data_IF_659915395398
#
_entry.id   IF_659915395398
#
_cell.length_a   1.000
_cell.length_b   1.000
_cell.length_c   1.000
_cell.angle_alpha   90.00
_cell.angle_beta   90.00
_cell.angle_gamma   90.00
#
_symmetry.space_group_name_H-M   'P 1'
#
loop_
_entity.id
_entity.type
_entity.pdbx_description
1 polymer ?
#
# COMPACT_ATOMS: atom_id res chain seq x y z
N UNK A 1 -44.98 31.24 -40.04
CA UNK A 1 -44.08 29.98 -39.79
C UNK A 1 -44.61 29.10 -38.50
N UNK A 2 -45.54 28.13 -38.61
CA UNK A 2 -45.44 27.52 -37.01
C UNK A 2 -44.43 26.20 -37.09
N UNK A 3 -43.63 26.62 -35.87
CA UNK A 3 -42.44 25.03 -35.78
C UNK A 3 -43.57 24.22 -34.89
N UNK A 4 -43.57 23.12 -35.59
CA UNK A 4 -44.14 21.71 -35.07
C UNK A 4 -43.11 21.14 -33.66
N UNK A 5 -43.71 21.69 -32.48
CA UNK A 5 -42.38 21.03 -31.84
C UNK A 5 -42.98 19.52 -31.31
N UNK A 6 -42.53 18.70 -32.07
CA UNK A 6 -42.87 17.34 -31.38
C UNK A 6 -42.48 16.89 -29.90
N UNK A 7 -43.51 16.24 -29.19
CA UNK A 7 -43.38 16.60 -27.83
C UNK A 7 -42.58 14.97 -27.46
N UNK A 8 -42.01 14.65 -26.70
CA UNK A 8 -41.72 13.13 -26.27
C UNK A 8 -42.77 12.42 -25.83
N UNK A 9 -42.84 10.94 -25.96
CA UNK A 9 -44.12 10.27 -25.22
C UNK A 9 -43.46 9.74 -24.25
N UNK A 10 -44.42 9.28 -23.30
CA UNK A 10 -44.40 9.01 -22.05
C UNK A 10 -43.71 7.23 -22.21
N UNK A 11 -43.83 6.66 -23.20
CA UNK A 11 -43.02 5.17 -23.12
C UNK A 11 -41.13 5.67 -23.45
N UNK A 12 -41.29 6.35 -24.38
CA UNK A 12 -39.76 6.96 -24.84
C UNK A 12 -38.96 6.83 -23.21
N UNK A 13 -39.25 8.28 -22.66
CA UNK A 13 -39.11 8.35 -21.39
C UNK A 13 -38.56 7.02 -20.56
N UNK A 14 -40.08 6.32 -20.43
CA UNK A 14 -39.77 4.72 -19.82
C UNK A 14 -38.61 3.97 -20.16
N UNK A 15 -38.57 3.77 -21.25
CA UNK A 15 -37.64 2.67 -21.65
C UNK A 15 -36.28 3.50 -21.01
N UNK A 16 -35.76 4.06 -21.62
CA UNK A 16 -34.23 5.05 -21.64
C UNK A 16 -34.43 5.21 -19.69
N UNK A 17 -35.34 5.29 -19.33
CA UNK A 17 -34.89 5.12 -17.37
C UNK A 17 -34.98 3.39 -17.05
N UNK A 18 -35.63 2.48 -17.73
CA UNK A 18 -35.28 1.24 -17.80
C UNK A 18 -33.87 0.65 -17.75
N UNK A 19 -33.35 1.19 -18.88
CA UNK A 19 -32.02 1.24 -19.75
C UNK A 19 -31.34 1.40 -18.75
N UNK A 20 -31.01 2.69 -18.08
CA UNK A 20 -30.37 3.25 -17.58
C UNK A 20 -30.13 2.25 -15.75
N UNK A 21 -31.54 2.17 -15.85
CA UNK A 21 -31.58 1.45 -14.24
C UNK A 21 -30.54 0.01 -14.61
N UNK A 22 -30.55 -0.84 -15.32
CA UNK A 22 -29.77 -2.33 -15.44
C UNK A 22 -28.58 -1.67 -15.69
N UNK A 23 -28.41 -0.56 -16.51
CA UNK A 23 -26.94 0.00 -16.77
C UNK A 23 -25.91 0.05 -15.23
N UNK A 24 -26.72 0.86 -14.80
CA UNK A 24 -26.53 1.26 -13.11
C UNK A 24 -25.64 0.04 -12.32
N UNK A 25 -26.95 -0.83 -12.74
CA UNK A 25 -26.96 -1.84 -11.60
C UNK A 25 -25.65 -2.89 -11.63
N UNK A 26 -25.45 -3.12 -12.83
CA UNK A 26 -23.99 -3.55 -13.81
C UNK A 26 -23.04 -3.00 -13.21
N UNK A 27 -22.86 -1.85 -13.27
CA UNK A 27 -21.14 -0.61 -13.51
C UNK A 27 -21.30 -1.16 -11.14
N UNK A 28 -22.29 -1.06 -10.76
CA UNK A 28 -21.69 -0.96 -9.32
C UNK A 28 -21.21 -2.49 -9.05
N UNK A 29 -21.57 -3.14 -8.97
CA UNK A 29 -20.87 -4.82 -8.90
C UNK A 29 -19.86 -4.57 -8.83
N UNK A 30 -19.04 -4.24 -10.26
CA UNK A 30 -18.05 -4.15 -10.78
C UNK A 30 -16.96 -3.00 -9.86
N UNK A 31 -16.88 -2.32 -9.76
CA UNK A 31 -16.47 -1.02 -8.93
C UNK A 31 -15.73 -1.26 -8.03
N UNK A 32 -16.21 -2.29 -7.04
CA UNK A 32 -15.24 -2.32 -5.93
C UNK A 32 -13.71 -3.32 -6.13
N UNK A 33 -13.85 -4.24 -7.00
CA UNK A 33 -12.78 -5.04 -7.23
C UNK A 33 -11.90 -4.30 -7.68
N UNK A 34 -12.35 -3.32 -8.51
CA UNK A 34 -11.51 -2.21 -9.31
C UNK A 34 -10.88 -1.01 -8.44
N UNK A 35 -11.34 -0.36 -7.60
CA UNK A 35 -10.81 0.16 -6.43
C UNK A 35 -9.70 -0.31 -5.28
N UNK A 36 -9.94 -1.88 -4.94
CA UNK A 36 -9.06 -2.37 -4.33
C UNK A 36 -7.82 -3.17 -4.88
N UNK A 37 -8.06 -3.17 -6.16
CA UNK A 37 -6.89 -3.11 -7.35
C UNK A 37 -5.85 -1.76 -7.52
N UNK A 38 -6.56 -0.60 -7.40
CA UNK A 38 -6.24 0.60 -7.35
C UNK A 38 -5.43 1.05 -5.88
N UNK A 39 -6.09 0.64 -5.01
CA UNK A 39 -5.52 0.59 -3.62
C UNK A 39 -4.17 0.11 -3.19
N UNK A 40 -4.59 -1.13 -4.00
CA UNK A 40 -3.55 -2.08 -3.93
C UNK A 40 -2.13 -1.81 -4.94
N UNK A 41 -2.33 -1.01 -5.74
CA UNK A 41 -1.17 -0.41 -6.32
C UNK A 41 -0.52 0.88 -5.58
N UNK A 42 -1.37 1.23 -5.32
CA UNK A 42 -0.76 2.85 -4.30
C UNK A 42 -0.02 2.24 -3.45
N UNK A 43 -0.56 1.31 -2.58
CA UNK A 43 0.00 0.69 -1.26
C UNK A 43 1.75 -0.19 -2.09
N UNK A 44 1.74 -0.62 -2.94
CA UNK A 44 3.17 -1.45 -3.64
C UNK A 44 3.60 -0.12 -3.62
N UNK A 45 3.36 1.04 -4.28
CA UNK A 45 3.82 2.02 -4.83
C UNK A 45 4.74 2.74 -3.90
N UNK A 46 3.73 3.12 -2.37
CA UNK A 46 4.70 3.49 -1.30
C UNK A 46 5.40 2.70 -0.61
N UNK A 47 5.47 1.37 -0.53
CA UNK A 47 6.45 0.29 0.25
C UNK A 47 7.62 0.40 -0.86
N UNK A 48 7.91 0.84 -2.44
CA UNK A 48 8.78 1.25 -3.17
C UNK A 48 9.41 2.42 -2.91
N UNK A 49 8.69 3.54 -2.48
CA UNK A 49 8.98 4.72 -1.97
C UNK A 49 9.39 4.52 -0.76
N UNK A 50 9.40 4.22 -0.27
CA UNK A 50 9.63 3.93 1.71
C UNK A 50 11.18 2.58 1.21
N UNK A 51 11.01 1.71 0.56
CA UNK A 51 12.54 1.41 0.19
C UNK A 51 13.69 2.32 -0.28
N UNK A 52 12.99 3.38 -1.09
CA UNK A 52 14.17 4.13 -1.70
C UNK A 52 14.54 5.19 -0.55
N UNK A 53 13.72 5.33 0.62
CA UNK A 53 13.90 6.26 1.59
C UNK A 53 15.16 5.45 2.34
N UNK A 54 14.25 4.85 2.87
CA UNK A 54 15.57 3.41 3.80
C UNK A 54 16.94 3.89 2.77
N UNK A 55 16.94 3.49 1.52
CA UNK A 55 18.59 3.53 1.08
C UNK A 55 18.80 5.16 1.71
N UNK A 56 18.53 6.08 0.84
CA UNK A 56 19.07 7.48 1.23
C UNK A 56 18.80 7.54 2.64
N UNK A 57 18.15 7.36 3.67
CA UNK A 57 18.88 7.07 4.99
C UNK A 57 19.61 6.32 5.34
N UNK A 58 20.19 5.26 4.97
CA UNK A 58 21.55 4.51 5.39
C UNK A 58 22.87 5.08 4.73
N UNK A 59 22.70 5.46 3.15
CA UNK A 59 23.74 6.29 2.86
C UNK A 59 24.13 7.96 3.52
N UNK A 60 23.22 8.76 4.11
CA UNK A 60 22.92 9.93 4.71
C UNK A 60 23.24 10.05 6.34
N UNK A 61 22.12 9.59 6.71
CA UNK A 61 21.83 10.07 8.64
C UNK A 61 22.44 8.32 9.47
N UNK A 62 22.30 7.31 8.59
CA UNK A 62 22.23 5.67 9.03
C UNK A 62 23.89 5.50 9.05
N UNK A 63 24.91 6.49 8.65
CA UNK A 63 26.32 5.50 8.75
C UNK A 63 26.91 4.77 8.04
N UNK A 64 25.95 4.06 7.05
CA UNK A 64 25.96 2.62 6.12
C UNK A 64 24.91 1.80 6.83
N UNK A 65 24.24 2.00 8.09
CA UNK A 65 23.56 1.20 8.60
C UNK A 65 21.86 1.61 8.25
N UNK A 66 20.95 0.64 8.47
CA UNK A 66 19.37 1.17 9.17
C UNK A 66 19.48 0.58 10.18
N UNK A 67 19.04 2.25 10.93
CA UNK A 67 18.78 2.06 12.13
C UNK A 67 18.17 1.06 12.81
N UNK A 68 18.32 0.38 14.13
CA UNK A 68 17.91 -1.07 14.75
C UNK A 68 16.36 -1.09 15.20
N UNK A 69 15.21 -1.67 14.82
CA UNK A 69 14.42 -1.79 15.94
C UNK A 69 14.05 -2.76 16.25
N UNK A 70 13.49 -2.99 17.33
CA UNK A 70 12.85 -4.33 17.65
C UNK A 70 11.87 -4.52 17.03
N UNK A 71 11.44 -5.59 17.04
CA UNK A 71 10.39 -6.24 16.29
C UNK A 71 9.53 -5.38 16.13
N UNK A 72 8.52 -4.79 15.54
CA UNK A 72 7.78 -4.09 15.53
C UNK A 72 6.58 -4.30 14.58
N UNK A 73 5.78 -5.03 15.19
CA UNK A 73 4.43 -5.67 14.83
C UNK A 73 3.23 -4.22 15.17
N UNK A 74 3.28 -3.70 14.52
CA UNK A 74 2.61 -2.55 14.09
C UNK A 74 1.07 -2.38 13.26
N UNK A 75 0.64 -2.91 13.50
CA UNK A 75 -0.87 -3.02 12.69
C UNK A 75 -1.62 -2.54 12.11
N UNK A 76 -0.98 -1.02 12.56
CA UNK A 76 -1.61 0.43 12.05
C UNK A 76 -1.33 1.93 12.65
N UNK A 77 0.51 1.42 12.63
CA UNK A 77 1.11 2.87 13.17
C UNK A 77 2.64 2.33 12.18
N UNK A 78 2.79 3.77 11.78
CA UNK A 78 4.41 3.53 10.95
C UNK A 78 5.15 4.89 11.91
N UNK A 79 4.53 4.64 13.32
CA UNK A 79 5.19 5.74 14.34
C UNK A 79 6.30 4.15 15.21
N UNK A 80 7.13 4.13 14.93
CA UNK A 80 8.54 2.94 15.06
C UNK A 80 9.54 4.03 16.02
N UNK A 81 9.52 3.76 16.88
CA UNK A 81 10.67 4.20 17.63
C UNK A 81 12.09 3.67 17.48
N UNK A 82 12.74 4.49 16.86
CA UNK A 82 14.24 3.81 16.91
C UNK A 82 14.66 3.15 15.25
N UNK A 83 14.14 3.18 14.32
CA UNK A 83 14.26 2.36 13.11
C UNK A 83 13.98 3.85 12.05
N UNK A 84 14.67 3.61 10.66
CA UNK A 84 14.92 4.24 10.04
C UNK A 84 13.20 5.10 9.59
N UNK A 85 12.31 4.88 10.03
CA UNK A 85 11.35 5.65 10.41
C UNK A 85 10.80 6.61 11.43
N UNK A 86 11.79 6.69 12.15
CA UNK A 86 11.99 7.54 13.59
C UNK A 86 12.37 8.80 13.55
N UNK A 87 13.04 9.22 12.40
CA UNK A 87 13.97 10.47 12.42
C UNK A 87 13.20 11.67 12.04
N UNK A 88 12.15 11.48 12.49
CA UNK A 88 10.92 12.63 12.67
C UNK A 88 9.94 12.18 12.17
N UNK A 89 8.62 12.72 12.68
CA UNK A 89 7.23 12.46 12.16
C UNK A 89 6.98 13.15 10.39
N UNK A 90 8.37 13.46 9.50
CA UNK A 90 8.38 13.92 8.48
C UNK A 90 9.45 13.37 7.72
N UNK A 91 9.90 11.82 7.53
CA UNK A 91 10.70 11.59 7.20
C UNK A 91 10.07 10.82 6.09
N UNK A 92 10.95 11.11 4.91
CA UNK A 92 10.18 10.30 3.64
C UNK A 92 9.60 8.65 4.15
N UNK A 93 10.00 8.22 4.40
CA UNK A 93 9.62 6.89 4.78
C UNK A 93 9.02 6.62 5.82
N UNK A 94 8.24 7.86 6.83
CA UNK A 94 7.60 7.39 7.55
C UNK A 94 5.69 7.93 6.76
N UNK A 95 6.09 9.06 5.99
CA UNK A 95 5.30 9.38 4.44
C UNK A 95 4.59 8.19 4.19
N UNK A 96 5.44 7.64 3.41
CA UNK A 96 5.59 6.45 2.52
C UNK A 96 4.69 5.28 3.42
N UNK A 97 4.78 5.12 4.44
CA UNK A 97 4.68 3.86 5.43
C UNK A 97 3.43 4.35 5.61
N UNK A 98 2.62 5.67 6.34
CA UNK A 98 1.62 6.10 6.42
C UNK A 98 0.60 6.07 5.57
N UNK A 99 1.26 6.50 4.09
CA UNK A 99 0.32 6.54 2.49
C UNK A 99 -0.58 5.41 2.67
N UNK A 100 0.51 4.32 2.73
CA UNK A 100 0.33 2.30 2.60
C UNK A 100 -1.08 2.31 3.68
N UNK A 101 -0.53 2.42 4.92
CA UNK A 101 -1.83 2.28 5.81
C UNK A 101 -2.79 3.20 5.75
N UNK A 102 -2.63 4.56 5.21
CA UNK A 102 -4.06 5.20 4.69
C UNK A 102 -4.90 4.74 4.04
N UNK A 103 -4.30 3.70 2.83
CA UNK A 103 -4.99 3.21 2.02
C UNK A 103 -6.12 1.44 2.62
N UNK A 104 -5.29 1.06 3.75
CA UNK A 104 -5.76 0.14 4.91
C UNK A 104 -5.17 -1.15 4.79
N UNK A 105 -3.90 -0.76 4.25
CA UNK A 105 -2.69 -1.41 4.56
C UNK A 105 -2.17 -1.84 6.24
N UNK A 106 -1.90 -3.18 6.74
CA UNK A 106 -1.43 -3.55 7.71
C UNK A 106 0.50 -3.73 7.38
N UNK A 107 1.13 -2.79 7.89
CA UNK A 107 2.70 -2.98 7.23
C UNK A 107 3.02 -3.46 8.86
N UNK A 108 4.04 -4.34 8.07
CA UNK A 108 5.22 -5.00 9.15
C UNK A 108 6.50 -4.79 8.69
N UNK A 109 7.16 -4.01 9.48
CA UNK A 109 9.04 -3.68 9.37
C UNK A 109 9.52 -4.37 10.07
N UNK A 110 10.39 -5.21 9.54
CA UNK A 110 11.83 -5.90 10.47
C UNK A 110 13.45 -5.17 10.13
N UNK A 111 13.68 -5.12 11.14
CA UNK A 111 15.55 -4.50 10.58
C UNK A 111 16.04 -5.36 11.85
N UNK A 112 17.42 -6.16 10.93
CA UNK A 112 18.36 -6.85 11.23
C UNK A 112 18.91 -6.33 12.68
N UNK A 113 18.32 -7.04 13.95
CA UNK A 113 19.63 -6.70 15.20
C UNK A 113 20.52 -6.90 15.81
N UNK A 114 21.32 -5.27 15.48
CA UNK A 114 22.36 -5.43 15.63
C UNK A 114 23.00 -3.72 15.80
N UNK A 115 24.52 -3.22 16.42
CA UNK A 115 24.70 -2.06 16.07
C UNK A 115 25.08 -1.43 14.44
N UNK A 116 24.55 -2.78 13.74
CA UNK A 116 25.14 -2.72 12.05
C UNK A 116 24.22 -2.58 11.39
N UNK A 117 23.04 -2.49 11.80
CA UNK A 117 21.72 -3.40 11.15
C UNK A 117 22.22 -2.71 9.54
N UNK A 118 22.36 -4.19 8.85
CA UNK A 118 22.23 -3.79 7.18
C UNK A 118 21.74 -4.45 6.88
N UNK A 119 20.60 -4.87 7.31
CA UNK A 119 19.32 -5.65 6.60
C UNK A 119 17.82 -4.67 7.35
N UNK A 120 16.98 -4.54 6.24
CA UNK A 120 15.46 -4.69 7.14
C UNK A 120 14.73 -5.31 5.49
N UNK A 121 13.13 -5.30 6.37
CA UNK A 121 12.54 -5.75 5.62
C UNK A 121 10.90 -5.75 5.45
N UNK A 122 9.99 -5.36 4.45
CA UNK A 122 8.56 -4.64 4.74
C UNK A 122 7.59 -5.37 3.93
N UNK A 123 7.01 -5.84 5.23
CA UNK A 123 5.94 -6.27 3.78
C UNK A 123 4.53 -5.88 4.24
N UNK A 124 3.53 -6.61 4.03
CA UNK A 124 2.00 -5.69 3.99
C UNK A 124 0.79 -6.25 3.63
N UNK A 125 -0.31 -6.78 4.28
CA UNK A 125 -1.16 -7.27 3.43
C UNK A 125 -1.96 -6.37 2.73
N UNK A 126 -2.41 -6.72 1.38
CA UNK A 126 -3.60 -5.39 0.32
C UNK A 126 -4.68 -6.26 0.32
N UNK A 127 -5.58 -5.13 -0.10
CA UNK A 127 -6.93 -5.44 0.08
C UNK A 127 -7.46 -6.78 -0.60
N UNK A 128 -7.00 -6.83 -1.58
CA UNK A 128 -6.77 -8.13 -2.44
C UNK A 128 -6.83 -9.91 -1.34
N UNK A 129 -6.14 -9.57 -0.49
CA UNK A 129 -5.84 -10.39 0.41
C UNK A 129 -4.55 -11.25 0.50
N UNK A 130 -4.05 -10.72 -1.04
CA UNK A 130 -2.68 -11.19 -1.03
C UNK A 130 -1.78 -10.57 -0.53
N UNK A 131 -0.27 -10.42 -0.06
CA UNK A 131 1.01 -10.03 0.52
C UNK A 131 1.70 -9.45 -0.36
N UNK A 132 2.46 -8.42 -0.05
CA UNK A 132 3.71 -7.93 -0.77
C UNK A 132 4.89 -7.07 0.39
N UNK A 133 5.95 -8.03 -0.02
CA UNK A 133 6.99 -7.58 0.81
C UNK A 133 7.95 -7.12 -0.37
N UNK A 134 9.41 -5.84 0.82
CA UNK A 134 9.90 -5.30 -0.27
C UNK A 134 11.44 -5.27 0.99
N UNK A 135 12.48 -5.23 0.23
CA UNK A 135 14.09 -5.42 1.23
C UNK A 135 15.19 -4.88 0.99
N UNK A 136 15.62 -4.97 1.87
CA UNK A 136 17.44 -4.22 1.73
C UNK A 136 18.12 -4.95 0.47
N UNK A 137 18.18 -5.86 -0.34
CA UNK A 137 18.41 -7.07 -1.08
C UNK A 137 18.32 -6.49 -2.74
N UNK A 138 17.25 -5.63 -2.38
CA UNK A 138 16.35 -4.97 -3.93
C UNK A 138 15.00 -6.16 -4.16
N UNK A 139 14.61 -6.99 -3.30
CA UNK A 139 12.94 -8.11 -3.56
C UNK A 139 11.98 -6.73 -3.23
N UNK A 140 11.22 -6.99 -4.20
CA UNK A 140 10.06 -6.07 -4.39
C UNK A 140 9.08 -7.26 -5.10
N UNK A 141 8.31 -7.84 -4.05
CA UNK A 141 7.34 -8.77 -4.77
C UNK A 141 6.36 -9.80 -3.52
N UNK A 142 5.52 -10.53 -3.57
CA UNK A 142 5.08 -11.54 -3.04
C UNK A 142 6.17 -12.42 -2.02
N UNK A 143 5.87 -12.24 -0.70
CA UNK A 143 6.63 -13.29 0.14
C UNK A 143 6.40 -14.58 -0.43
N UNK A 144 7.36 -15.48 0.52
CA UNK A 144 6.96 -17.17 0.39
C UNK A 144 5.68 -17.35 1.01
N UNK A 145 5.80 -16.45 1.88
CA UNK A 145 4.72 -16.93 3.32
C UNK A 145 3.92 -15.67 3.57
N UNK A 146 2.65 -15.52 4.85
CA UNK A 146 2.70 -14.37 5.28
C UNK A 146 3.30 -13.72 5.99
N UNK A 147 3.00 -12.33 6.17
CA UNK A 147 3.77 -11.29 6.67
C UNK A 147 4.33 -11.31 8.05
N UNK A 148 3.63 -12.74 8.40
CA UNK A 148 4.06 -12.94 9.99
C UNK A 148 5.19 -13.73 10.17
N UNK A 149 5.72 -14.44 8.87
CA UNK A 149 6.80 -15.05 8.95
C UNK A 149 7.69 -14.67 7.79
N UNK A 150 6.85 -14.35 6.62
CA UNK A 150 8.10 -13.87 5.35
C UNK A 150 8.75 -12.30 5.68
N UNK A 151 8.90 -11.67 6.80
CA UNK A 151 9.82 -10.94 7.16
C UNK A 151 10.54 -11.59 8.64
N UNK A 152 11.31 -12.53 8.04
CA UNK A 152 12.71 -12.72 8.95
C UNK A 152 13.56 -12.01 9.56
N UNK A 153 13.26 -12.17 11.23
CA UNK A 153 14.17 -11.33 12.05
C UNK A 153 15.72 -11.94 11.90
N UNK A 154 15.65 -12.44 11.56
CA UNK A 154 17.64 -12.76 11.26
C UNK A 154 18.24 -12.32 9.87
N UNK A 155 17.56 -12.54 9.49
CA UNK A 155 18.21 -11.79 7.98
C UNK A 155 17.69 -10.50 7.22
N UNK A 156 16.10 -10.71 7.85
CA UNK A 156 15.47 -9.60 7.44
C UNK A 156 15.17 -9.02 5.97
N UNK A 157 14.75 -10.27 5.64
CA UNK A 157 14.69 -10.72 3.87
C UNK A 157 13.09 -11.03 4.20
N UNK A 158 12.60 -10.94 2.88
CA UNK A 158 11.34 -10.93 1.97
C UNK A 158 11.13 -12.63 2.09
N UNK A 159 12.06 -13.59 1.95
CA UNK A 159 11.96 -15.24 1.41
C UNK A 159 11.24 -16.14 2.28
#
# INVERSE_FOLDING_TARGET
MVMNKKGFTLIELLVVIAIIGILSGLIIVNLSGAQNAAKDAKIKASLDQLRTAAEVYKATSGNGAYKAATDVDNGSSCDVDASFLDDSPQSDANKACEAAVGEGATVRVQVNAGTSAPAYCVCTTLLSGSYFCVDSTGYAGAPATDCSTGCDSTNADCL
#
